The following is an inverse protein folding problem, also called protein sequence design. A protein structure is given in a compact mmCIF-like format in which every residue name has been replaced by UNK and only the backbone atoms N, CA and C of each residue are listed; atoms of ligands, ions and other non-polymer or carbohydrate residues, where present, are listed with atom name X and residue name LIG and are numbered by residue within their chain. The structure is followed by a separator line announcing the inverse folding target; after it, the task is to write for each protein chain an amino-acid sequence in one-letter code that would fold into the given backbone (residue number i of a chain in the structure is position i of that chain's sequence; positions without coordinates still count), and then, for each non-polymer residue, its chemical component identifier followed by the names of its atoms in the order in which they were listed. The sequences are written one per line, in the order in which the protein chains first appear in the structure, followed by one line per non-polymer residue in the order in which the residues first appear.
data_IF_988474980325
#
_entry.id   IF_988474980325
#
_cell.length_a   1.000
_cell.length_b   1.000
_cell.length_c   1.000
_cell.angle_alpha   90.00
_cell.angle_beta   90.00
_cell.angle_gamma   90.00
#
_symmetry.space_group_name_H-M   'P 1'
#
loop_
_entity.id
_entity.type
_entity.pdbx_description
1 polymer ?
#
# COMPACT_ATOMS: atom_id res chain seq x y z
N UNK A 1 13.54 26.15 13.21
CA UNK A 1 14.56 26.14 12.32
C UNK A 1 15.19 24.93 12.83
N UNK A 2 14.73 23.49 11.72
CA UNK A 2 15.39 22.39 12.49
C UNK A 2 16.64 22.14 12.06
N UNK A 3 17.53 21.66 12.30
CA UNK A 3 18.91 21.69 11.61
C UNK A 3 18.89 20.35 10.92
N UNK A 4 19.42 20.45 9.81
CA UNK A 4 19.79 19.35 8.77
C UNK A 4 20.25 18.80 9.40
N UNK A 5 20.59 17.27 10.21
CA UNK A 5 21.43 16.62 10.29
C UNK A 5 21.53 15.82 9.22
N UNK A 6 22.93 16.06 8.41
CA UNK A 6 23.50 14.80 7.41
C UNK A 6 23.81 13.53 7.98
N UNK A 7 22.44 12.77 7.93
CA UNK A 7 22.51 10.98 8.12
C UNK A 7 23.13 11.05 6.87
N UNK A 8 24.32 9.63 7.47
CA UNK A 8 25.02 8.70 6.37
C UNK A 8 24.09 7.69 6.46
N UNK A 9 22.95 7.21 5.94
CA UNK A 9 22.07 6.18 5.32
C UNK A 9 23.22 5.22 5.19
N UNK A 10 24.24 4.82 4.54
CA UNK A 10 25.39 3.81 4.18
C UNK A 10 26.02 3.33 5.66
N UNK A 11 26.01 4.01 6.82
CA UNK A 11 26.63 3.62 7.88
C UNK A 11 25.84 3.79 9.16
N UNK A 12 24.51 3.23 9.10
CA UNK A 12 23.58 2.93 10.40
C UNK A 12 23.77 1.73 10.91
N UNK A 13 23.98 2.19 12.64
CA UNK A 13 23.70 1.25 13.64
C UNK A 13 22.48 1.31 14.29
N UNK A 14 22.01 -0.15 13.75
CA UNK A 14 20.34 0.06 14.00
C UNK A 14 20.09 -0.56 15.89
N UNK A 15 21.68 -0.38 16.02
CA UNK A 15 21.17 -0.30 17.92
C UNK A 15 21.06 1.46 18.71
N UNK A 16 21.59 2.21 17.90
CA UNK A 16 22.29 3.34 18.17
C UNK A 16 20.96 4.50 17.41
N UNK A 17 20.90 3.76 16.18
CA UNK A 17 20.40 5.05 15.33
C UNK A 17 19.02 5.02 15.31
N UNK A 18 18.09 3.95 15.26
CA UNK A 18 16.68 3.76 14.81
C UNK A 18 15.81 4.97 15.36
N UNK A 19 15.96 5.39 17.41
CA UNK A 19 14.93 6.53 17.41
C UNK A 19 14.97 7.24 17.12
N UNK A 20 16.52 8.24 16.86
CA UNK A 20 16.53 9.43 16.42
C UNK A 20 16.27 9.72 15.14
N UNK A 21 15.91 8.52 14.52
CA UNK A 21 15.67 8.06 12.71
C UNK A 21 13.91 8.31 12.58
N UNK A 22 13.40 7.54 13.64
CA UNK A 22 11.89 7.54 13.76
C UNK A 22 11.41 8.68 14.82
N UNK A 23 12.35 9.39 15.05
CA UNK A 23 11.87 10.70 15.42
C UNK A 23 11.47 11.77 14.60
N UNK A 24 13.04 11.65 13.66
CA UNK A 24 12.78 12.42 11.92
C UNK A 24 11.77 12.44 11.46
N UNK A 25 11.81 10.98 11.14
CA UNK A 25 10.24 10.56 10.25
C UNK A 25 9.18 10.77 10.89
N UNK A 26 8.96 11.09 12.58
CA UNK A 26 7.57 11.03 13.10
C UNK A 26 7.28 12.99 12.96
N UNK A 27 8.48 13.50 12.51
CA UNK A 27 8.62 14.82 12.65
C UNK A 27 8.65 15.54 11.17
N UNK A 28 8.64 14.23 9.97
CA UNK A 28 7.99 14.53 8.81
C UNK A 28 6.99 14.47 8.75
N UNK A 29 6.43 13.19 9.03
CA UNK A 29 4.87 12.98 9.34
C UNK A 29 3.95 14.27 9.51
N UNK A 30 4.11 15.14 10.60
CA UNK A 30 3.86 16.10 11.48
C UNK A 30 3.81 17.51 10.79
N UNK A 31 4.90 17.75 9.65
CA UNK A 31 4.88 18.81 9.02
C UNK A 31 3.91 18.25 7.88
N UNK A 32 4.20 17.13 6.99
CA UNK A 32 3.34 17.12 6.05
C UNK A 32 1.90 16.98 6.81
N UNK A 33 1.78 16.85 7.76
CA UNK A 33 0.06 16.94 8.03
C UNK A 33 -0.85 18.13 8.48
N UNK A 34 0.53 19.28 8.79
CA UNK A 34 0.09 20.37 8.83
C UNK A 34 0.19 21.42 7.33
N UNK A 35 0.76 20.58 6.54
CA UNK A 35 0.89 21.66 5.12
C UNK A 35 -0.23 20.99 4.73
N UNK A 36 -1.06 19.75 4.65
CA UNK A 36 -2.08 19.19 3.95
C UNK A 36 -3.42 19.83 4.95
N UNK A 37 -3.06 20.11 5.95
CA UNK A 37 -4.22 21.04 6.94
C UNK A 37 -3.96 22.39 6.25
N UNK A 38 -3.29 23.32 5.63
CA UNK A 38 -3.02 24.30 5.45
C UNK A 38 -3.73 24.58 4.00
N UNK A 39 -3.58 23.48 3.07
CA UNK A 39 -3.89 23.40 1.98
C UNK A 39 -5.68 23.01 1.84
N UNK A 40 -5.91 22.03 2.73
CA UNK A 40 -7.41 21.89 3.18
C UNK A 40 -8.16 23.75 3.42
N UNK A 41 -7.46 24.32 3.93
CA UNK A 41 -7.92 25.26 4.39
C UNK A 41 -8.07 26.68 3.33
N UNK A 42 -7.17 26.76 2.39
CA UNK A 42 -7.42 27.15 1.00
C UNK A 42 -8.33 26.48 0.77
N UNK A 43 -8.65 25.51 0.12
CA UNK A 43 -10.02 24.47 -0.14
C UNK A 43 -11.32 25.31 -0.07
N UNK A 44 -11.27 25.15 1.15
CA UNK A 44 -12.40 25.55 2.16
C UNK A 44 -13.15 27.36 1.79
N UNK A 45 -11.79 27.81 2.20
CA UNK A 45 -11.86 29.26 1.85
C UNK A 45 -12.33 30.22 0.58
N UNK A 46 -12.20 28.98 -0.39
CA UNK A 46 -12.28 29.31 -1.57
C UNK A 46 -13.77 28.63 -2.08
N UNK A 47 -14.62 27.96 -1.11
CA UNK A 47 -15.35 27.34 -1.69
C UNK A 47 -15.50 26.02 -2.03
N UNK A 48 -14.43 24.97 -2.61
CA UNK A 48 -14.22 24.51 -3.51
C UNK A 48 -14.72 22.99 -3.19
N UNK A 49 -14.73 22.32 -2.10
CA UNK A 49 -15.42 21.40 -1.27
C UNK A 49 -16.42 20.87 -1.38
N UNK A 50 -17.35 22.23 -2.41
CA UNK A 50 -18.68 21.60 -2.75
C UNK A 50 -18.36 20.48 -3.86
N UNK A 51 -17.35 21.20 -5.10
CA UNK A 51 -17.24 20.58 -5.82
C UNK A 51 -15.69 19.56 -6.28
N UNK A 52 -15.40 19.16 -5.50
CA UNK A 52 -14.01 18.44 -5.29
C UNK A 52 -14.43 17.22 -4.36
N UNK A 53 -13.79 16.21 -4.76
CA UNK A 53 -13.39 15.01 -4.23
C UNK A 53 -11.42 14.97 -3.78
N UNK A 54 -11.57 14.75 -2.79
CA UNK A 54 -10.06 14.76 -2.07
C UNK A 54 -9.34 13.57 -1.46
N UNK A 55 -8.41 13.13 -2.40
CA UNK A 55 -7.81 12.12 -1.45
C UNK A 55 -6.42 12.53 -1.01
N UNK A 56 -6.30 12.07 0.10
CA UNK A 56 -4.97 11.96 0.78
C UNK A 56 -4.21 10.30 1.17
N UNK A 57 -3.26 10.31 0.50
CA UNK A 57 -2.51 8.90 0.56
C UNK A 57 -0.95 9.08 0.80
N UNK A 58 -0.66 8.35 1.45
CA UNK A 58 1.22 8.01 0.80
C UNK A 58 1.09 6.68 -0.48
N UNK A 59 2.28 6.71 -0.87
CA UNK A 59 2.80 5.57 -2.23
C UNK A 59 3.39 4.43 -1.14
N UNK A 60 3.77 4.65 -0.30
CA UNK A 60 4.46 3.21 0.76
C UNK A 60 4.52 3.82 2.20
N UNK A 61 4.73 2.74 2.95
CA UNK A 61 5.16 3.22 4.19
C UNK A 61 6.41 3.14 4.92
N UNK A 62 6.76 2.91 5.67
CA UNK A 62 8.27 2.41 5.78
C UNK A 62 8.46 1.91 7.28
N UNK A 63 9.78 1.05 7.09
CA UNK A 63 9.74 0.24 8.25
C UNK A 63 11.56 0.66 8.78
N UNK A 64 11.10 0.22 10.20
CA UNK A 64 12.43 0.90 11.21
C UNK A 64 12.98 0.00 12.22
N UNK A 65 13.11 -1.24 11.21
CA UNK A 65 13.41 -3.12 11.98
C UNK A 65 12.57 -3.35 12.88
N UNK A 66 11.12 -3.17 12.86
CA UNK A 66 10.46 -4.17 13.07
C UNK A 66 9.68 -5.16 13.26
N UNK A 67 10.09 -5.39 11.78
CA UNK A 67 10.53 -7.39 11.22
C UNK A 67 11.91 -7.52 11.14
N UNK A 68 12.83 -6.48 11.25
CA UNK A 68 14.55 -7.20 10.49
C UNK A 68 14.89 -6.35 9.28
N UNK A 69 13.95 -5.59 8.90
CA UNK A 69 14.24 -4.72 7.29
C UNK A 69 14.16 -3.17 7.62
N UNK A 70 15.04 -2.29 6.89
CA UNK A 70 14.86 -1.20 6.91
C UNK A 70 14.24 -0.14 5.90
N UNK A 71 13.46 0.73 6.10
CA UNK A 71 12.94 1.98 5.01
C UNK A 71 11.94 1.44 3.91
N UNK A 72 12.14 1.29 2.92
CA UNK A 72 11.00 0.73 1.99
C UNK A 72 11.78 -0.49 0.68
N UNK A 73 11.14 -0.85 0.03
CA UNK A 73 11.63 -1.68 -0.97
C UNK A 73 12.52 -2.71 -0.62
N UNK A 74 12.61 -3.26 1.04
CA UNK A 74 13.32 -4.13 1.36
C UNK A 74 12.43 -5.68 2.08
N UNK A 75 11.56 -5.43 1.62
CA UNK A 75 10.17 -6.76 2.16
C UNK A 75 8.89 -5.81 1.54
N UNK A 76 7.93 -7.01 1.88
CA UNK A 76 6.46 -6.47 2.48
C UNK A 76 5.86 -6.71 3.52
N UNK A 77 6.21 -6.18 4.34
CA UNK A 77 5.47 -5.93 5.91
C UNK A 77 4.58 -4.71 5.71
N UNK A 78 3.55 -4.59 7.03
CA UNK A 78 2.81 -3.94 6.84
C UNK A 78 3.44 -2.13 7.29
N UNK A 79 4.60 -2.32 7.40
CA UNK A 79 5.06 -0.90 7.72
C UNK A 79 5.14 -0.77 6.45
N UNK A 80 5.76 -1.70 5.55
CA UNK A 80 5.84 -0.83 4.05
C UNK A 80 5.15 -1.21 3.14
N UNK A 81 4.06 -1.45 3.20
CA UNK A 81 3.02 -1.26 2.12
C UNK A 81 1.70 -0.93 2.91
N UNK A 82 1.66 -0.94 4.16
CA UNK A 82 0.13 -0.23 3.93
C UNK A 82 0.64 1.67 4.10
N UNK A 83 -0.54 2.32 3.45
CA UNK A 83 -0.58 3.45 3.15
C UNK A 83 -1.70 4.25 3.39
N UNK A 84 -1.84 4.68 4.33
CA UNK A 84 -2.74 5.61 4.91
C UNK A 84 -3.86 5.82 3.29
N UNK A 85 -5.32 5.95 3.35
CA UNK A 85 -5.89 6.11 2.21
C UNK A 85 -7.37 7.32 2.97
N UNK A 86 -7.38 8.16 2.52
CA UNK A 86 -8.43 9.07 3.17
C UNK A 86 -9.30 9.60 1.73
N UNK A 87 -10.55 9.31 1.56
CA UNK A 87 -11.20 10.01 0.02
C UNK A 87 -12.42 10.73 0.98
N UNK A 88 -12.20 12.12 0.86
CA UNK A 88 -13.11 13.12 1.12
C UNK A 88 -14.32 13.35 0.01
N UNK A 89 -15.68 12.81 0.14
CA UNK A 89 -16.56 13.20 -0.79
C UNK A 89 -17.85 14.31 -0.46
N UNK A 90 -17.94 15.19 -1.31
CA UNK A 90 -18.88 16.20 -0.73
C UNK A 90 -20.51 15.47 -0.61
N UNK A 91 -20.87 16.07 0.82
CA UNK A 91 -22.57 15.42 1.18
C UNK A 91 -22.52 14.19 1.52
N UNK A 92 -21.60 13.11 1.94
CA UNK A 92 -20.98 12.38 2.06
C UNK A 92 -20.75 12.34 3.84
N UNK A 93 -22.02 11.31 4.53
CA UNK A 93 -20.79 11.04 5.89
C UNK A 93 -19.83 10.04 5.66
N UNK A 94 -18.96 10.42 7.08
CA UNK A 94 -17.79 9.53 7.22
C UNK A 94 -18.12 8.74 7.78
N UNK A 95 -17.57 7.44 6.71
CA UNK A 95 -17.41 5.72 7.48
C UNK A 95 -15.97 5.20 7.19
N UNK A 96 -15.55 4.52 8.25
CA UNK A 96 -14.44 3.31 7.89
C UNK A 96 -14.86 2.32 7.05
N UNK A 97 -13.86 2.03 6.13
CA UNK A 97 -13.90 0.70 5.43
C UNK A 97 -12.69 -0.04 5.94
N UNK A 98 -12.98 -1.63 6.12
CA UNK A 98 -12.20 -2.17 7.03
C UNK A 98 -12.02 -3.32 5.87
N UNK A 99 -12.35 -3.43 4.77
CA UNK A 99 -11.50 -4.42 4.02
C UNK A 99 -10.18 -3.92 3.30
N UNK A 100 -9.83 -5.05 2.86
CA UNK A 100 -8.50 -4.98 2.41
C UNK A 100 -9.10 -4.41 1.14
N UNK A 101 -7.95 -2.94 0.95
CA UNK A 101 -7.79 -1.98 -0.19
C UNK A 101 -6.42 -2.27 -0.58
N UNK A 102 -6.46 -1.48 -2.44
CA UNK A 102 -5.26 -1.11 -2.87
C UNK A 102 -5.04 0.09 -3.59
N UNK A 103 -3.78 0.81 -3.89
CA UNK A 103 -4.21 1.92 -4.76
C UNK A 103 -4.17 1.27 -6.26
N UNK A 104 -4.51 0.23 -6.62
CA UNK A 104 -5.25 0.13 -7.44
C UNK A 104 -6.66 0.45 -7.61
N UNK A 105 -7.36 0.32 -6.68
CA UNK A 105 -8.54 0.55 -6.48
C UNK A 105 -8.62 2.33 -6.76
N UNK A 106 -7.70 3.09 -6.65
CA UNK A 106 -8.21 4.23 -6.86
C UNK A 106 -8.65 4.99 -8.06
N UNK A 107 -7.96 4.45 -9.66
CA UNK A 107 -8.36 4.36 -11.03
C UNK A 107 -9.73 3.95 -10.80
N UNK A 108 -10.24 2.82 -10.78
CA UNK A 108 -11.86 2.70 -10.31
C UNK A 108 -12.80 3.27 -9.99
N UNK A 109 -12.53 3.78 -8.74
CA UNK A 109 -13.10 4.86 -8.05
C UNK A 109 -12.75 5.86 -8.08
N UNK A 110 -12.22 6.66 -9.16
CA UNK A 110 -12.21 8.14 -9.51
C UNK A 110 -12.90 8.12 -10.98
N UNK A 111 -12.96 6.94 -11.85
CA UNK A 111 -13.99 7.08 -12.73
C UNK A 111 -15.09 6.76 -12.48
N UNK A 112 -15.46 5.83 -11.23
CA UNK A 112 -17.02 6.08 -11.36
C UNK A 112 -17.65 7.31 -10.83
N UNK A 113 -16.89 8.20 -10.01
CA UNK A 113 -16.79 9.22 -9.44
C UNK A 113 -17.10 10.21 -10.60
N UNK A 114 -16.15 10.00 -11.69
CA UNK A 114 -16.82 10.74 -12.95
C UNK A 114 -17.81 10.52 -13.77
N UNK A 115 -18.56 9.53 -13.41
CA UNK A 115 -19.53 9.29 -14.25
C UNK A 115 -19.77 7.93 -15.11
N UNK A 116 -18.23 7.47 -15.08
CA UNK A 116 -17.89 6.91 -16.03
C UNK A 116 -18.56 5.11 -16.02
N UNK A 117 -19.24 4.53 -16.96
CA UNK A 117 -20.04 3.45 -16.81
C UNK A 117 -19.14 1.88 -17.40
N UNK A 118 -17.68 2.72 -17.98
CA UNK A 118 -16.41 1.57 -18.21
C UNK A 118 -16.27 0.54 -16.93
N UNK A 119 -16.24 -0.84 -17.63
CA UNK A 119 -16.12 -1.63 -16.93
C UNK A 119 -14.72 -1.71 -16.38
N UNK A 120 -14.16 -1.62 -15.25
CA UNK A 120 -12.56 -1.32 -14.47
C UNK A 120 -11.74 -2.49 -14.78
N UNK A 121 -12.32 -4.08 -14.82
CA UNK A 121 -11.80 -4.92 -15.45
C UNK A 121 -11.01 -4.59 -16.70
N UNK A 122 -11.18 -3.70 -17.61
CA UNK A 122 -10.39 -2.89 -19.00
C UNK A 122 -9.42 -2.18 -18.71
N UNK A 123 -9.34 -1.19 -17.37
CA UNK A 123 -7.92 -0.38 -17.18
C UNK A 123 -7.23 -0.64 -16.17
N UNK A 124 -7.94 -1.58 -14.60
CA UNK A 124 -7.18 -1.69 -13.77
C UNK A 124 -7.69 -3.03 -13.43
N UNK A 125 -6.78 -3.75 -12.21
CA UNK A 125 -6.92 -5.15 -11.45
C UNK A 125 -7.69 -4.99 -9.81
N UNK A 126 -7.95 -3.26 -10.06
CA UNK A 126 -8.36 -2.62 -8.80
C UNK A 126 -10.24 -3.01 -8.74
N UNK A 127 -10.78 -2.43 -7.44
CA UNK A 127 -12.02 -1.94 -7.90
C UNK A 127 -12.60 -0.94 -7.24
N UNK A 128 -13.53 -0.25 -7.52
CA UNK A 128 -14.42 1.08 -6.81
C UNK A 128 -14.67 0.70 -5.44
N UNK A 129 -13.69 1.75 -4.55
CA UNK A 129 -14.16 2.02 -3.12
C UNK A 129 -15.70 2.40 -3.09
N UNK A 130 -16.64 2.75 -4.24
CA UNK A 130 -17.75 3.22 -3.87
C UNK A 130 -19.01 2.75 -3.50
N UNK A 131 -18.62 1.17 -4.64
CA UNK A 131 -19.50 0.11 -4.63
C UNK A 131 -19.18 -1.21 -4.58
N UNK A 132 -19.92 -2.48 -4.21
CA UNK A 132 -19.34 -3.78 -4.00
C UNK A 132 -17.91 -3.64 -2.64
N UNK A 133 -18.32 -2.81 -1.95
CA UNK A 133 -16.76 -2.81 -1.26
C UNK A 133 -17.05 -4.34 -0.16
N UNK A 134 -18.00 -4.64 0.25
CA UNK A 134 -18.38 -6.00 1.14
C UNK A 134 -18.52 -7.28 0.21
N UNK A 135 -18.34 -7.22 -1.19
CA UNK A 135 -17.54 -8.29 -1.85
C UNK A 135 -16.28 -8.79 -1.31
N UNK A 136 -16.01 -9.68 -0.26
CA UNK A 136 -14.43 -9.80 0.18
C UNK A 136 -13.32 -10.04 -1.07
N UNK A 137 -12.51 -9.30 -1.27
CA UNK A 137 -11.51 -9.56 -1.81
C UNK A 137 -10.47 -10.09 -0.51
N UNK A 138 -10.18 -11.72 -1.03
CA UNK A 138 -9.27 -12.57 -0.06
C UNK A 138 -7.64 -11.94 -0.21
N UNK A 139 -7.41 -11.12 -0.89
CA UNK A 139 -5.83 -10.17 -1.42
C UNK A 139 -5.86 -9.26 -2.21
N UNK A 140 -4.57 -8.82 -1.78
CA UNK A 140 -4.03 -7.55 -2.60
C UNK A 140 -3.01 -8.07 -3.68
N UNK A 141 -1.85 -7.30 -4.65
CA UNK A 141 -0.63 -7.85 -4.75
C UNK A 141 0.19 -6.32 -4.97
N UNK A 142 1.58 -6.54 -4.33
CA UNK A 142 2.37 -5.53 -4.36
C UNK A 142 3.51 -5.97 -4.71
N UNK A 143 3.89 -4.84 -5.41
CA UNK A 143 5.35 -4.86 -6.23
C UNK A 143 6.57 -4.58 -5.86
N UNK A 144 7.87 -4.94 -5.55
CA UNK A 144 9.25 -4.05 -5.47
C UNK A 144 10.09 -4.26 -6.95
N UNK A 145 11.33 -4.02 -6.76
CA UNK A 145 12.28 -3.86 -8.27
C UNK A 145 12.30 -5.36 -8.74
N UNK A 146 12.29 -6.38 -8.01
CA UNK A 146 12.83 -7.87 -8.33
C UNK A 146 11.40 -8.91 -7.89
N UNK A 147 10.64 -8.42 -6.98
CA UNK A 147 9.73 -9.24 -6.32
C UNK A 147 8.68 -9.10 -6.21
N UNK A 148 7.16 -9.74 -6.08
CA UNK A 148 6.05 -9.31 -5.78
C UNK A 148 5.68 -10.10 -4.79
N UNK A 149 4.48 -9.61 -4.06
CA UNK A 149 4.22 -10.25 -3.26
C UNK A 149 2.56 -10.60 -3.23
N UNK A 150 1.69 -11.62 -3.11
CA UNK A 150 0.31 -11.89 -2.77
C UNK A 150 0.16 -12.01 -0.88
N UNK A 151 -0.69 -10.80 -0.72
CA UNK A 151 -0.23 -10.61 0.65
C UNK A 151 -2.39 -10.40 1.06
N UNK A 152 -2.62 -11.41 1.88
CA UNK A 152 -3.61 -11.57 2.64
C UNK A 152 -4.12 -11.52 4.21
N UNK A 153 -4.91 -11.30 4.77
CA UNK A 153 -4.63 -10.85 6.61
C UNK A 153 -4.04 -11.87 7.16
N UNK A 154 -3.77 -13.35 6.78
CA UNK A 154 -2.89 -14.15 7.20
C UNK A 154 -1.88 -14.03 7.15
N UNK A 155 -1.46 -14.68 5.96
CA UNK A 155 -0.25 -14.55 5.03
C UNK A 155 0.21 -13.76 3.97
N UNK A 156 1.25 -13.39 3.79
CA UNK A 156 2.12 -12.90 2.66
C UNK A 156 3.41 -13.88 2.04
N UNK A 157 2.59 -14.06 0.76
CA UNK A 157 3.32 -14.82 -0.50
C UNK A 157 4.69 -14.13 -1.19
N UNK A 158 5.58 -14.22 -0.99
CA UNK A 158 6.43 -13.58 -1.61
C UNK A 158 6.86 -13.86 -2.88
N UNK A 159 7.28 -13.48 -4.07
CA UNK A 159 7.65 -14.66 -5.17
C UNK A 159 8.79 -13.74 -6.03
N UNK A 160 9.77 -14.26 -6.97
CA UNK A 160 10.52 -13.15 -7.63
C UNK A 160 9.83 -13.24 -9.22
N UNK A 161 9.97 -11.86 -9.43
CA UNK A 161 9.41 -11.53 -10.84
C UNK A 161 10.65 -11.83 -12.25
N UNK A 162 11.91 -12.47 -11.47
CA UNK A 162 13.22 -11.71 -11.98
C UNK A 162 13.48 -13.49 -13.03
N UNK A 163 13.30 -13.56 -14.38
CA UNK A 163 13.49 -14.64 -15.12
C UNK A 163 14.33 -16.04 -14.72
N UNK A 164 15.74 -15.80 -13.89
CA UNK A 164 16.50 -16.25 -14.00
C UNK A 164 16.32 -16.93 -11.90
N UNK A 165 15.04 -16.54 -11.72
CA UNK A 165 14.80 -16.84 -9.93
C UNK A 165 13.51 -17.23 -10.33
N UNK A 166 12.78 -17.36 -11.00
CA UNK A 166 11.71 -18.30 -10.62
C UNK A 166 10.67 -19.03 -10.04
N UNK A 167 11.68 -19.81 -8.94
CA UNK A 167 11.18 -20.90 -7.95
C UNK A 167 11.24 -20.66 -6.59
N UNK A 168 11.64 -19.11 -6.42
CA UNK A 168 12.14 -18.96 -5.03
C UNK A 168 11.12 -18.06 -4.68
N UNK A 169 10.29 -18.99 -3.89
CA UNK A 169 9.06 -17.93 -3.11
C UNK A 169 9.14 -18.20 -1.48
N UNK A 170 9.01 -17.35 -0.84
CA UNK A 170 8.73 -17.12 0.48
C UNK A 170 7.49 -17.02 1.31
N UNK A 171 7.26 -17.79 2.13
CA UNK A 171 5.95 -17.87 2.74
C UNK A 171 5.97 -17.09 4.05
N UNK A 172 5.12 -15.96 4.40
CA UNK A 172 5.20 -15.24 5.71
C UNK A 172 3.92 -15.54 6.34
N UNK A 173 4.02 -15.61 7.95
CA UNK A 173 2.79 -15.35 8.43
C UNK A 173 2.29 -13.72 8.49
N UNK A 174 1.30 -13.59 9.67
CA UNK A 174 0.72 -12.50 9.53
C UNK A 174 1.45 -11.17 10.34
N UNK A 175 2.29 -11.71 10.79
CA UNK A 175 3.91 -11.02 11.82
C UNK A 175 4.59 -10.88 10.95
N UNK A 176 4.54 -11.64 9.57
CA UNK A 176 6.12 -11.61 8.92
C UNK A 176 7.18 -12.42 8.98
N UNK A 177 6.87 -13.46 10.23
CA UNK A 177 7.52 -14.53 10.06
C UNK A 177 7.82 -15.62 9.46
N UNK A 178 8.60 -15.97 9.15
CA UNK A 178 8.85 -17.33 7.96
C UNK A 178 8.09 -18.36 8.37
N UNK A 179 7.46 -18.83 7.49
CA UNK A 179 6.72 -20.58 7.33
C UNK A 179 7.76 -21.00 6.96
N UNK A 180 7.53 -22.28 6.98
CA UNK A 180 7.91 -23.74 6.10
C UNK A 180 6.78 -23.92 4.79
N UNK A 181 7.51 -24.18 3.73
CA UNK A 181 6.98 -24.41 2.68
C UNK A 181 5.83 -25.43 2.42
N UNK A 182 6.08 -26.60 3.69
CA UNK A 182 4.74 -27.51 3.31
C UNK A 182 3.67 -26.99 3.82
N UNK A 183 3.19 -25.61 4.65
CA UNK A 183 2.45 -24.91 5.43
C UNK A 183 1.70 -23.86 4.01
N UNK A 184 2.32 -23.82 2.15
CA UNK A 184 1.83 -23.19 1.78
C UNK A 184 -0.14 -23.32 1.25
N UNK A 185 -0.52 -24.86 1.05
CA UNK A 185 -1.46 -25.32 0.54
C UNK A 185 -2.68 -24.90 1.90
N UNK A 186 -2.12 -24.28 3.02
CA UNK A 186 -3.42 -23.70 4.24
C UNK A 186 -3.76 -22.18 3.86
N UNK A 187 -2.84 -21.21 3.23
CA UNK A 187 -2.95 -20.22 2.73
C UNK A 187 -3.33 -20.09 1.02
N UNK A 188 -2.37 -20.49 0.63
CA UNK A 188 -2.27 -20.06 -1.12
C UNK A 188 -3.19 -21.26 -1.77
N UNK A 189 -4.52 -21.01 -2.78
CA UNK A 189 -4.19 -22.44 -3.70
C UNK A 189 -3.15 -21.95 -5.00
N UNK A 190 -2.71 -23.20 -5.18
CA UNK A 190 -2.58 -22.70 -6.38
C UNK A 190 -3.03 -22.42 -7.81
N UNK A 191 -4.25 -22.19 -7.78
CA UNK A 191 -5.14 -21.50 -8.68
C UNK A 191 -5.33 -19.91 -8.63
N UNK A 192 -5.00 -19.51 -7.31
CA UNK A 192 -5.30 -17.87 -7.20
C UNK A 192 -4.00 -17.50 -7.43
N UNK A 193 -2.51 -18.13 -7.12
CA UNK A 193 -1.57 -17.71 -7.55
C UNK A 193 -1.66 -17.50 -9.30
N UNK A 194 -1.70 -18.59 -9.66
CA UNK A 194 -1.33 -18.67 -11.14
C UNK A 194 -2.61 -17.59 -11.82
N UNK A 195 -3.58 -17.05 -11.12
CA UNK A 195 -4.78 -15.96 -11.51
C UNK A 195 -4.04 -14.88 -11.20
N UNK A 196 -3.26 -14.66 -10.40
CA UNK A 196 -2.72 -13.33 -10.11
C UNK A 196 -1.61 -13.20 -10.71
N UNK A 197 -0.47 -14.09 -11.29
CA UNK A 197 0.85 -14.15 -12.56
C UNK A 197 0.10 -13.80 -13.76
N UNK A 198 -0.83 -14.01 -14.41
CA UNK A 198 -1.90 -13.99 -15.42
C UNK A 198 -2.31 -12.36 -15.57
N UNK A 199 -2.73 -12.03 -14.15
CA UNK A 199 -3.26 -10.85 -14.88
C UNK A 199 -2.45 -9.91 -14.13
N UNK A 200 -1.12 -9.99 -13.78
CA UNK A 200 0.29 -8.97 -13.55
C UNK A 200 0.57 -8.96 -15.25
N UNK A 201 0.17 -9.99 -15.99
CA UNK A 201 0.85 -9.13 -17.39
C UNK A 201 -0.02 -8.84 -18.38
N UNK A 202 -1.39 -8.63 -17.64
CA UNK A 202 -2.75 -8.24 -18.02
C UNK A 202 -2.82 -6.95 -19.29
N UNK A 203 -1.96 -6.19 -18.72
CA UNK A 203 -1.95 -4.55 -19.63
C UNK A 203 -0.43 -4.30 -19.68
N UNK A 204 0.21 -4.97 -19.64
CA UNK A 204 1.48 -5.37 -20.51
C UNK A 204 1.55 -5.95 -21.88
N UNK A 205 1.59 -4.74 -22.57
CA UNK A 205 1.92 -4.92 -24.30
C UNK A 205 3.29 -4.14 -24.68
#
# INVERSE_FOLDING_TARGET
MYKRQDINYLSLDKHVDIEPFYNHYKNAVNYSDHVVGEFLDVVKKRDLLKNSFIIITSDHGAEFYEHGFWGHNSAFTKEQVMAPFILYLPGKDAKKIDAITSHLDIAPTLLELMGSSTNHDNHSLGRSLLSNIEENRNFIVSSGWGESAIITEEATLVFSTETYNLNTFELRDKNYDLLMADQYSKYFSAKDVNQVILNMGKFLK
#
